data_IF_988774237095
#
_entry.id   IF_988774237095
#
_cell.length_a   1.000
_cell.length_b   1.000
_cell.length_c   1.000
_cell.angle_alpha   90.00
_cell.angle_beta   90.00
_cell.angle_gamma   90.00
#
_symmetry.space_group_name_H-M   'P 1'
#
loop_
_entity.id
_entity.type
_entity.pdbx_description
1 polymer ?
#
# COMPACT_ATOMS: atom_id res chain seq x y z
N UNK A 1 27.06 -1.11 19.34
CA UNK A 1 26.29 -0.61 18.17
C UNK A 1 25.33 -0.41 18.86
N UNK A 2 24.97 1.21 18.66
CA UNK A 2 23.21 1.57 19.19
C UNK A 2 22.16 1.16 18.32
N UNK A 3 20.90 0.80 18.87
CA UNK A 3 19.97 0.30 17.87
C UNK A 3 19.65 1.68 16.68
N UNK A 4 19.85 1.42 15.54
CA UNK A 4 19.57 2.60 14.04
C UNK A 4 17.73 2.45 15.15
N UNK A 5 16.94 3.82 15.19
CA UNK A 5 16.16 4.30 15.61
C UNK A 5 15.13 3.85 14.50
N UNK A 6 14.22 2.61 14.31
CA UNK A 6 13.12 2.87 13.50
C UNK A 6 12.29 3.43 13.16
N UNK A 7 12.35 4.35 12.14
CA UNK A 7 11.42 5.39 11.55
C UNK A 7 10.04 4.53 11.78
N UNK A 8 9.07 4.91 12.40
CA UNK A 8 7.50 4.87 12.31
C UNK A 8 6.94 5.88 11.89
N UNK A 9 5.91 5.55 11.03
CA UNK A 9 4.23 6.14 10.08
C UNK A 9 3.62 5.62 9.52
N UNK A 10 3.24 6.11 8.89
CA UNK A 10 1.77 6.25 7.77
C UNK A 10 2.42 6.33 6.30
N UNK A 11 2.20 5.82 5.46
CA UNK A 11 2.76 6.48 3.85
C UNK A 11 1.20 6.00 3.05
N UNK A 12 1.68 6.33 2.12
CA UNK A 12 0.69 6.17 1.04
C UNK A 12 1.57 5.11 0.12
N UNK A 13 1.25 4.39 -0.71
CA UNK A 13 1.68 3.89 -1.96
C UNK A 13 0.88 4.51 -3.09
N UNK A 14 1.69 4.90 -4.24
CA UNK A 14 1.16 5.69 -5.50
C UNK A 14 1.16 4.46 -6.57
N UNK A 15 0.12 3.87 -7.18
CA UNK A 15 -0.26 2.70 -7.73
C UNK A 15 -0.51 2.78 -9.35
N UNK A 16 -0.71 2.27 -10.35
CA UNK A 16 -1.67 2.66 -11.32
C UNK A 16 -2.11 0.95 -12.16
N UNK A 17 -2.57 0.82 -12.30
CA UNK A 17 -3.40 -0.94 -12.75
C UNK A 17 -3.72 -0.40 -14.44
N UNK A 18 -2.89 -1.23 -15.08
CA UNK A 18 -2.86 -0.77 -16.67
C UNK A 18 -3.76 -1.18 -17.33
N UNK A 19 -4.78 -2.51 -16.38
CA UNK A 19 -5.94 -2.60 -17.35
C UNK A 19 -7.05 -3.43 -15.81
N UNK A 20 -8.58 -3.23 -16.36
CA UNK A 20 -8.91 -3.95 -15.68
C UNK A 20 -8.75 -5.48 -15.10
N UNK A 21 -8.87 -6.32 -14.09
CA UNK A 21 -8.64 -7.50 -13.67
C UNK A 21 -9.22 -7.92 -12.61
N UNK A 22 -9.85 -9.32 -12.31
CA UNK A 22 -9.79 -9.52 -11.18
C UNK A 22 -8.53 -10.41 -10.46
N UNK A 23 -8.52 -10.46 -9.30
CA UNK A 23 -7.76 -10.65 -8.54
C UNK A 23 -8.26 -11.81 -7.12
N UNK A 24 -7.40 -12.59 -6.44
CA UNK A 24 -8.10 -13.39 -5.32
C UNK A 24 -6.96 -12.71 -4.25
N UNK A 25 -7.42 -12.34 -3.65
CA UNK A 25 -6.84 -11.68 -2.38
C UNK A 25 -6.35 -12.22 -1.21
N UNK A 26 -6.19 -13.64 -0.44
CA UNK A 26 -6.39 -14.09 0.36
C UNK A 26 -7.93 -14.43 1.19
N UNK A 27 -7.67 -14.11 2.26
CA UNK A 27 -8.98 -14.50 2.70
C UNK A 27 -9.88 -13.27 2.56
N UNK A 28 -9.82 -12.39 2.04
CA UNK A 28 -10.77 -11.16 0.88
C UNK A 28 -11.55 -11.44 0.19
N UNK A 29 -11.17 -13.39 -0.61
CA UNK A 29 -11.61 -13.22 -1.90
C UNK A 29 -10.95 -12.98 -2.93
N UNK A 30 -12.19 -12.96 -4.28
CA UNK A 30 -12.53 -12.11 -5.19
C UNK A 30 -12.58 -10.66 -5.42
N UNK A 31 -11.69 -9.84 -5.92
CA UNK A 31 -11.91 -8.30 -6.10
C UNK A 31 -12.05 -8.31 -7.63
N UNK A 32 -12.51 -7.13 -8.68
CA UNK A 32 -12.31 -6.63 -9.65
C UNK A 32 -11.15 -5.38 -9.40
N UNK A 33 -10.01 -5.29 -9.83
CA UNK A 33 -9.32 -4.23 -9.61
C UNK A 33 -9.62 -3.16 -11.12
N UNK A 34 -10.15 -2.17 -10.93
CA UNK A 34 -10.02 -1.23 -11.87
C UNK A 34 -8.99 -0.69 -12.80
N UNK A 35 -8.89 -0.63 -13.84
CA UNK A 35 -7.88 0.11 -14.60
C UNK A 35 -7.85 1.61 -14.52
N UNK A 36 -6.68 2.01 -14.02
CA UNK A 36 -6.51 3.42 -13.57
C UNK A 36 -5.41 3.49 -12.24
N UNK A 37 -5.69 4.41 -11.78
CA UNK A 37 -4.77 5.02 -10.63
C UNK A 37 -5.44 4.38 -9.45
N UNK A 38 -4.20 3.86 -8.20
CA UNK A 38 -4.62 3.05 -6.86
C UNK A 38 -3.81 3.78 -6.12
N UNK A 39 -4.26 3.67 -4.37
CA UNK A 39 -3.59 4.57 -3.41
C UNK A 39 -4.19 3.25 -2.21
N UNK A 40 -2.79 2.74 -1.24
CA UNK A 40 -2.71 2.06 -0.47
C UNK A 40 -2.42 2.71 0.42
N UNK A 41 -3.38 3.15 2.08
CA UNK A 41 -2.69 3.55 2.92
C UNK A 41 -2.29 2.61 3.86
N UNK A 42 -1.49 2.95 4.68
CA UNK A 42 -0.59 1.64 5.60
C UNK A 42 0.33 2.07 6.49
N UNK A 43 0.90 1.76 7.63
CA UNK A 43 1.18 2.26 8.87
C UNK A 43 2.47 1.03 9.11
N UNK A 44 3.57 2.06 9.27
CA UNK A 44 5.15 1.49 9.27
C UNK A 44 5.34 1.25 11.01
N UNK A 45 4.68 0.87 11.63
CA UNK A 45 5.09 1.07 12.86
C UNK A 45 6.33 0.43 13.94
N UNK A 46 6.51 -0.35 12.88
CA UNK A 46 8.06 -1.34 12.86
C UNK A 46 9.35 -1.27 12.27
N UNK A 47 9.14 -0.29 11.29
CA UNK A 47 10.12 0.10 10.27
C UNK A 47 8.73 0.62 8.97
N UNK A 48 9.22 1.58 8.70
CA UNK A 48 8.49 2.97 7.63
C UNK A 48 9.28 2.07 6.66
N UNK A 49 10.29 2.78 6.67
CA UNK A 49 11.45 2.17 5.18
C UNK A 49 11.16 0.89 4.63
N UNK A 50 11.14 -0.02 5.71
CA UNK A 50 11.93 -1.42 5.26
C UNK A 50 10.24 -1.77 4.68
N UNK A 51 9.32 -1.10 4.90
CA UNK A 51 7.51 -1.83 4.85
C UNK A 51 7.58 -0.80 3.43
N UNK A 52 7.61 -0.08 2.87
CA UNK A 52 7.46 0.81 1.85
C UNK A 52 8.69 0.07 0.77
N UNK A 53 9.74 0.05 1.42
CA UNK A 53 10.70 -0.82 0.58
C UNK A 53 10.26 -2.38 0.21
N UNK A 54 9.74 -2.79 1.40
CA UNK A 54 8.88 -4.44 0.36
C UNK A 54 7.99 -4.20 -0.65
N UNK A 55 7.23 -3.24 -0.72
CA UNK A 55 6.02 -3.00 -1.06
C UNK A 55 6.90 -2.98 -2.99
N UNK A 56 7.57 -2.45 -2.90
CA UNK A 56 8.56 -2.37 -4.08
C UNK A 56 8.53 -3.34 -4.70
N UNK A 57 9.39 -4.55 -4.10
CA UNK A 57 10.16 -5.86 -4.43
C UNK A 57 9.07 -6.50 -5.48
N UNK A 58 9.06 -7.31 -6.09
CA UNK A 58 8.40 -8.16 -7.28
C UNK A 58 8.58 -9.24 -6.49
N UNK A 59 9.56 -9.92 -6.26
CA UNK A 59 10.12 -10.96 -5.91
C UNK A 59 9.74 -11.50 -4.33
N UNK A 60 8.78 -11.73 -4.07
CA UNK A 60 8.58 -11.72 -2.56
C UNK A 60 6.92 -12.53 -1.99
N UNK A 61 7.48 -13.54 -0.65
CA UNK A 61 6.34 -14.21 -0.41
C UNK A 61 5.06 -12.71 -0.02
N UNK A 62 3.74 -13.27 -0.36
CA UNK A 62 2.87 -12.41 -0.06
C UNK A 62 2.53 -12.93 1.18
N UNK A 63 2.57 -11.58 2.23
CA UNK A 63 2.33 -11.45 3.28
C UNK A 63 1.07 -10.49 3.96
N UNK A 64 0.96 -9.56 3.13
CA UNK A 64 -0.12 -8.43 3.62
C UNK A 64 -1.12 -8.82 2.28
N UNK A 65 -2.17 -8.51 1.73
CA UNK A 65 -3.03 -7.79 1.68
C UNK A 65 -2.64 -7.00 -0.07
N UNK A 66 -2.36 -6.04 0.46
CA UNK A 66 -1.25 -5.66 -0.58
C UNK A 66 -0.33 -5.91 -1.02
N UNK A 67 0.45 -7.02 -1.20
CA UNK A 67 1.27 -7.88 -1.44
C UNK A 67 0.56 -8.16 -2.84
N UNK A 68 -0.48 -8.59 -2.83
CA UNK A 68 -1.06 -9.41 -3.94
C UNK A 68 -1.04 -8.47 -5.16
N UNK A 69 -1.53 -7.49 -4.75
CA UNK A 69 -1.89 -6.28 -5.68
C UNK A 69 -0.29 -6.43 -6.30
N UNK A 70 1.15 -6.10 -5.43
CA UNK A 70 1.83 -5.03 -5.97
C UNK A 70 2.72 -6.72 -6.41
N UNK A 71 2.79 -7.72 -6.39
CA UNK A 71 3.25 -8.86 -6.88
C UNK A 71 3.03 -8.92 -8.22
N UNK A 72 1.39 -8.43 -8.67
CA UNK A 72 0.84 -8.44 -10.18
C UNK A 72 1.53 -7.37 -10.82
N UNK A 73 1.69 -8.22 -12.44
CA UNK A 73 2.43 -7.11 -13.36
C UNK A 73 1.67 -6.61 -13.88
N UNK A 74 0.04 -6.26 -13.79
CA UNK A 74 -0.33 -5.31 -14.71
C UNK A 74 -0.45 -4.47 -13.35
N UNK A 75 0.10 -3.76 -12.34
CA UNK A 75 0.08 -3.00 -11.55
C UNK A 75 1.44 -2.86 -11.02
N UNK A 76 1.48 -1.09 -11.63
CA UNK A 76 3.08 -0.47 -11.43
C UNK A 76 2.71 0.68 -10.12
N UNK A 77 4.22 -0.16 -9.45
CA UNK A 77 4.06 1.16 -8.13
C UNK A 77 4.89 2.10 -8.79
N UNK A 78 4.84 3.26 -8.86
CA UNK A 78 5.36 4.40 -9.01
C UNK A 78 5.99 5.86 -8.17
N UNK A 79 5.37 5.83 -6.99
CA UNK A 79 5.82 6.22 -5.65
C UNK A 79 5.59 5.97 -4.02
N UNK A 80 6.13 6.79 -3.45
CA UNK A 80 5.21 6.54 -1.97
C UNK A 80 5.60 8.03 -1.39
N UNK A 81 4.38 8.00 -0.55
CA UNK A 81 4.45 9.24 0.51
C UNK A 81 4.04 8.58 1.51
N UNK A 82 5.37 9.57 2.56
CA UNK A 82 5.30 9.28 3.84
C UNK A 82 5.58 10.20 5.04
N UNK A 83 4.73 10.07 5.86
CA UNK A 83 5.07 11.23 7.20
C UNK A 83 5.20 10.20 8.80
N UNK A 84 6.45 10.76 9.08
CA UNK A 84 6.56 9.98 10.23
C UNK A 84 6.07 10.58 11.77
N UNK A 85 5.65 9.47 12.49
CA UNK A 85 4.31 9.45 13.02
C UNK A 85 4.21 8.28 14.10
N UNK A 86 4.01 8.42 15.37
CA UNK A 86 3.56 7.15 15.94
C UNK A 86 2.65 7.29 16.35
N UNK A 87 1.05 8.30 16.18
CA UNK A 87 -0.33 7.68 15.96
C UNK A 87 -0.39 6.81 15.08
N UNK A 88 -1.69 6.40 14.91
CA UNK A 88 -2.57 5.66 13.82
C UNK A 88 -3.08 6.79 13.19
N UNK A 89 -2.49 7.08 11.94
CA UNK A 89 -3.11 7.98 10.85
C UNK A 89 -3.79 7.22 9.37
N UNK A 90 -4.15 6.18 9.86
CA UNK A 90 -4.25 5.27 8.34
C UNK A 90 -5.56 6.05 8.12
N UNK A 91 -6.91 5.74 9.01
CA UNK A 91 -8.23 5.95 9.02
C UNK A 91 -8.06 7.46 8.57
N UNK A 92 -7.61 8.54 9.19
CA UNK A 92 -7.44 9.89 8.64
C UNK A 92 -7.08 10.11 6.82
N UNK A 93 -6.25 9.47 7.29
CA UNK A 93 -5.52 9.87 5.77
C UNK A 93 -6.36 9.33 4.63
N UNK A 94 -7.06 7.83 5.08
CA UNK A 94 -8.09 6.94 3.89
C UNK A 94 -9.18 8.32 3.52
N UNK A 95 -9.87 8.56 4.75
CA UNK A 95 -10.67 9.52 5.00
C UNK A 95 -10.49 11.01 3.79
N UNK A 96 -9.23 11.71 4.03
CA UNK A 96 -9.37 12.40 3.41
C UNK A 96 -8.58 12.48 1.43
N UNK A 97 -8.27 10.83 1.42
CA UNK A 97 -8.21 10.40 0.04
C UNK A 97 -9.63 10.39 -0.47
N UNK A 98 -10.60 9.99 0.28
CA UNK A 98 -12.04 9.75 -0.25
C UNK A 98 -12.50 10.99 -0.21
N UNK A 99 -12.35 11.84 0.71
CA UNK A 99 -12.98 13.58 0.34
C UNK A 99 -12.50 14.03 -1.00
N UNK A 100 -11.01 13.99 -1.65
CA UNK A 100 -10.21 14.03 -2.62
C UNK A 100 -10.96 13.34 -3.99
N UNK A 101 -12.07 12.43 -4.06
CA UNK A 101 -12.91 11.79 -5.27
C UNK A 101 -12.35 10.32 -5.60
N UNK A 102 -11.31 10.09 -4.67
CA UNK A 102 -10.88 8.26 -4.66
C UNK A 102 -11.89 7.31 -3.82
N UNK A 103 -12.27 6.20 -4.52
CA UNK A 103 -13.34 5.11 -3.86
C UNK A 103 -12.72 3.86 -3.01
N UNK A 104 -13.05 3.40 -2.57
CA UNK A 104 -12.77 2.12 -1.74
C UNK A 104 -12.93 1.38 -2.70
N UNK A 105 -11.98 0.25 -2.61
CA UNK A 105 -11.96 -0.82 -3.79
C UNK A 105 -12.04 -2.45 -3.10
N UNK A 106 -11.04 -2.05 -1.84
CA UNK A 106 -10.71 -3.36 -1.16
C UNK A 106 -11.16 -2.53 0.48
#
# INVERSE_FOLDING_TARGET
>A
MGKSRRIKGVYVLLMKSLIEFDLNIGMLGRHRIPRGYLIYVGSGLNGLLNRIDRHFRREKKRKWHIDYLTVNPNIVIFNAIYAETREKMECIVSEEIFKSGFTPII
#
